data_IF_788636111350
#
_entry.id   IF_788636111350
#
_cell.length_a   1.000
_cell.length_b   1.000
_cell.length_c   1.000
_cell.angle_alpha   90.00
_cell.angle_beta   90.00
_cell.angle_gamma   90.00
#
_symmetry.space_group_name_H-M   'P 1'
#
loop_
_entity.id
_entity.type
_entity.pdbx_description
1 polymer ?
#
# COMPACT_ATOMS: atom_id res chain seq x y z
N UNK A 1 16.77 28.52 10.23
CA UNK A 1 16.75 27.07 10.76
C UNK A 1 16.58 25.64 9.68
N UNK A 2 17.89 24.79 10.14
CA UNK A 2 17.40 23.57 9.46
C UNK A 2 16.38 22.40 9.48
N UNK A 3 15.56 22.48 8.77
CA UNK A 3 14.38 21.58 9.32
C UNK A 3 15.30 19.83 9.36
N UNK A 4 14.50 19.26 10.21
CA UNK A 4 14.25 17.40 10.61
C UNK A 4 14.48 16.73 9.44
N UNK A 5 15.24 16.34 9.55
CA UNK A 5 15.50 14.85 8.50
C UNK A 5 13.85 13.93 8.85
N UNK A 6 13.21 14.02 7.39
CA UNK A 6 12.17 12.75 7.54
C UNK A 6 12.62 11.18 6.95
N UNK A 7 12.92 10.80 8.24
CA UNK A 7 13.12 9.09 7.80
C UNK A 7 11.67 8.59 7.64
N UNK A 8 11.84 8.00 6.56
CA UNK A 8 10.91 6.83 6.00
C UNK A 8 11.25 5.68 5.97
N UNK A 9 10.42 4.65 5.95
CA UNK A 9 11.07 3.46 6.47
C UNK A 9 10.15 2.51 5.34
N UNK A 10 11.03 1.73 4.40
CA UNK A 10 10.14 0.64 3.73
C UNK A 10 9.24 -0.12 4.16
N UNK A 11 8.23 -0.74 3.53
CA UNK A 11 6.78 -1.08 4.11
C UNK A 11 5.97 -0.25 4.82
N UNK A 12 6.85 1.04 5.42
CA UNK A 12 5.97 1.69 6.23
C UNK A 12 4.19 2.03 5.11
N UNK A 13 3.21 2.56 5.98
CA UNK A 13 2.56 3.19 5.02
C UNK A 13 2.38 4.62 5.44
N UNK A 14 2.32 5.15 4.73
CA UNK A 14 2.14 7.14 4.97
C UNK A 14 0.69 7.58 4.22
N UNK A 15 -0.32 8.44 4.85
CA UNK A 15 -0.88 9.23 4.41
C UNK A 15 -0.09 10.57 3.54
N UNK A 16 0.17 10.57 2.30
CA UNK A 16 1.11 11.65 1.82
C UNK A 16 0.41 12.30 1.33
N UNK A 17 0.55 13.99 1.42
CA UNK A 17 -0.67 15.17 0.96
C UNK A 17 0.01 16.31 0.83
N UNK A 18 -0.27 17.22 -0.49
CA UNK A 18 0.14 18.45 -0.66
C UNK A 18 -0.78 19.22 -1.45
N UNK A 19 -0.31 20.71 -0.92
CA UNK A 19 -1.70 21.44 -1.51
C UNK A 19 -0.54 22.47 -2.64
N UNK A 20 -1.66 23.09 -3.90
CA UNK A 20 -1.17 24.45 -4.72
C UNK A 20 -1.42 25.54 -4.37
N UNK A 21 -0.25 26.53 -4.30
CA UNK A 21 0.41 27.72 -3.77
C UNK A 21 -0.99 28.91 -4.30
N UNK A 22 -1.07 29.62 -3.76
CA UNK A 22 -2.14 30.77 -4.15
C UNK A 22 -3.57 30.42 -4.65
N UNK A 23 -3.84 29.29 -3.55
CA UNK A 23 -5.42 29.00 -4.04
C UNK A 23 -6.25 28.60 -4.80
N UNK A 24 -5.52 28.23 -6.29
CA UNK A 24 -5.20 28.34 -7.79
C UNK A 24 -5.48 26.44 -7.36
N UNK A 25 -6.67 26.14 -8.79
CA UNK A 25 -7.28 24.56 -9.08
C UNK A 25 -6.60 24.23 -10.36
N UNK A 26 -5.48 24.23 -10.35
CA UNK A 26 -4.64 23.87 -11.59
C UNK A 26 -4.94 22.31 -12.25
N UNK A 27 -5.32 21.52 -11.29
CA UNK A 27 -6.05 20.03 -11.83
C UNK A 27 -7.52 20.20 -12.24
N UNK A 28 -8.48 21.23 -11.99
CA UNK A 28 -9.68 21.01 -12.84
C UNK A 28 -9.22 21.47 -13.70
N UNK A 29 -7.81 21.44 -14.93
CA UNK A 29 -7.48 21.39 -16.01
C UNK A 29 -7.39 19.48 -16.41
N UNK A 30 -7.87 18.87 -17.11
CA UNK A 30 -8.14 17.39 -17.37
C UNK A 30 -6.57 17.04 -17.63
N UNK A 31 -5.92 18.11 -18.45
CA UNK A 31 -4.37 17.28 -18.79
C UNK A 31 -3.41 17.24 -18.09
N UNK A 32 -3.19 18.20 -17.08
CA UNK A 32 -2.50 18.53 -16.14
C UNK A 32 -3.23 16.96 -14.76
N UNK A 33 -4.31 17.36 -14.70
CA UNK A 33 -4.63 15.85 -13.83
C UNK A 33 -4.02 14.57 -14.18
N UNK A 34 -4.59 14.40 -15.66
CA UNK A 34 -3.84 13.38 -16.40
C UNK A 34 -2.50 12.98 -16.24
N UNK A 35 -1.55 14.15 -16.54
CA UNK A 35 -0.34 14.15 -16.39
C UNK A 35 0.20 13.77 -14.96
N UNK A 36 -0.44 14.47 -13.94
CA UNK A 36 0.17 14.06 -12.38
C UNK A 36 -0.03 12.27 -12.22
N UNK A 37 -1.26 12.00 -12.93
CA UNK A 37 -1.81 10.46 -12.71
C UNK A 37 -0.53 9.50 -13.39
N UNK A 38 -0.23 9.46 -14.78
CA UNK A 38 0.64 9.27 -15.39
C UNK A 38 2.34 9.02 -14.60
N UNK A 39 2.31 10.32 -14.26
CA UNK A 39 3.97 10.45 -13.34
C UNK A 39 3.38 9.37 -12.25
N UNK A 40 2.20 10.01 -11.65
CA UNK A 40 2.49 8.79 -10.58
C UNK A 40 2.59 7.19 -10.43
N UNK A 41 1.70 6.58 -11.90
CA UNK A 41 1.94 5.23 -12.18
C UNK A 41 3.70 5.11 -12.36
N UNK A 42 4.23 6.13 -13.43
CA UNK A 42 5.37 6.13 -13.42
C UNK A 42 6.19 6.14 -12.15
N UNK A 43 6.23 6.62 -11.18
CA UNK A 43 6.78 6.69 -9.99
C UNK A 43 6.39 5.19 -9.48
N UNK A 44 5.08 4.68 -9.13
CA UNK A 44 5.06 4.36 -8.59
C UNK A 44 5.70 2.52 -9.02
N UNK A 45 5.21 2.53 -10.09
CA UNK A 45 5.93 1.68 -10.75
C UNK A 45 7.90 1.13 -10.95
N UNK A 46 8.55 2.60 -10.78
CA UNK A 46 9.67 2.47 -11.09
C UNK A 46 10.47 2.59 -9.56
N UNK A 47 9.96 2.73 -8.69
CA UNK A 47 10.20 3.08 -6.99
C UNK A 47 10.17 2.07 -6.30
N UNK A 48 9.17 1.35 -6.82
CA UNK A 48 8.56 0.00 -6.22
C UNK A 48 7.38 0.54 -4.83
N UNK A 49 6.48 1.21 -5.16
CA UNK A 49 5.53 1.74 -4.32
C UNK A 49 4.20 1.06 -4.78
N UNK A 50 3.40 0.71 -3.22
CA UNK A 50 2.21 0.97 -3.49
C UNK A 50 1.27 1.60 -3.35
N UNK A 51 0.29 1.79 -4.09
CA UNK A 51 -1.03 3.22 -3.79
C UNK A 51 -1.77 2.03 -3.24
N UNK A 52 -2.52 2.58 -1.87
CA UNK A 52 -4.01 1.69 -1.02
C UNK A 52 -4.74 2.78 -1.74
N UNK A 53 -4.85 4.06 -1.80
CA UNK A 53 -5.87 4.76 -1.98
C UNK A 53 -4.73 5.97 -2.11
N UNK A 54 -5.96 6.65 -3.28
CA UNK A 54 -5.91 8.21 -3.73
C UNK A 54 -6.96 8.93 -4.37
N UNK A 55 -6.79 10.40 -4.36
CA UNK A 55 -7.56 11.21 -4.73
C UNK A 55 -6.74 12.42 -5.56
N UNK A 56 -7.51 13.10 -6.16
CA UNK A 56 -6.47 14.48 -6.72
C UNK A 56 -8.01 15.53 -6.70
N UNK A 57 -7.89 16.81 -6.08
CA UNK A 57 -8.71 17.66 -5.85
C UNK A 57 -8.04 18.36 -7.23
N UNK A 58 -9.16 19.72 -7.15
CA UNK A 58 -8.62 20.41 -7.71
C UNK A 58 -7.19 21.57 -7.34
N UNK A 59 -7.00 21.46 -6.30
CA UNK A 59 -6.17 22.59 -5.67
C UNK A 59 -5.04 21.76 -4.33
N UNK A 60 -5.50 20.25 -4.58
CA UNK A 60 -4.63 19.23 -3.89
C UNK A 60 -4.47 17.55 -4.25
N UNK A 61 -4.13 17.05 -3.63
CA UNK A 61 -4.14 15.93 -3.67
C UNK A 61 -3.64 14.91 -2.05
N UNK A 62 -4.43 13.36 -2.01
CA UNK A 62 -4.02 12.70 -1.07
C UNK A 62 -3.51 11.28 -1.58
N UNK A 63 -2.79 10.76 -1.09
CA UNK A 63 -2.26 9.46 -1.27
C UNK A 63 -2.05 8.50 -0.21
N UNK A 64 -2.37 7.22 -0.58
CA UNK A 64 -2.08 6.37 0.57
C UNK A 64 -0.67 5.45 0.30
N UNK A 65 0.60 5.54 0.28
CA UNK A 65 1.34 4.85 -0.18
C UNK A 65 2.07 4.02 1.25
N UNK A 66 2.06 2.69 0.93
CA UNK A 66 3.24 1.87 1.06
C UNK A 66 4.81 2.33 0.36
N UNK A 67 5.91 2.32 1.58
CA UNK A 67 7.12 2.90 0.77
C UNK A 67 7.40 1.35 0.33
N UNK A 68 7.93 1.83 -0.97
CA UNK A 68 9.20 0.37 -1.57
C UNK A 68 10.69 1.00 -1.11
N UNK A 69 11.49 -0.03 -1.83
CA UNK A 69 13.02 0.14 -1.26
C UNK A 69 13.55 1.61 -1.70
N UNK A 70 12.94 2.24 -2.34
CA UNK A 70 12.96 3.69 -2.58
C UNK A 70 12.60 4.56 -1.65
N UNK A 71 13.43 5.76 -0.72
CA UNK A 71 12.72 6.64 0.53
C UNK A 71 11.87 7.57 -0.16
N UNK A 72 10.36 7.41 0.10
CA UNK A 72 9.29 8.50 -0.31
C UNK A 72 9.76 9.68 -0.59
N UNK A 73 10.75 10.35 -0.25
CA UNK A 73 11.20 12.02 -0.43
C UNK A 73 11.21 11.81 -2.16
N UNK A 74 12.45 10.91 -2.52
CA UNK A 74 12.42 10.74 -4.25
C UNK A 74 11.51 10.79 -5.09
N UNK A 75 10.40 9.74 -5.41
CA UNK A 75 9.34 9.48 -6.21
C UNK A 75 8.10 10.70 -5.52
N UNK A 76 8.22 11.30 -4.80
CA UNK A 76 7.41 12.74 -4.26
C UNK A 76 8.32 13.63 -4.94
N UNK A 77 9.27 13.99 -4.68
CA UNK A 77 10.13 15.00 -5.35
C UNK A 77 10.18 14.91 -6.59
N UNK A 78 10.03 13.65 -7.49
CA UNK A 78 9.97 13.52 -8.64
C UNK A 78 8.95 13.55 -9.13
N UNK A 79 7.54 13.45 -8.66
CA UNK A 79 6.23 13.65 -9.13
C UNK A 79 5.90 15.47 -9.06
N UNK A 80 6.10 16.15 -7.51
CA UNK A 80 5.88 17.46 -7.99
C UNK A 80 6.61 18.27 -8.76
N UNK A 81 8.20 17.76 -8.77
CA UNK A 81 9.03 18.87 -9.35
C UNK A 81 8.87 19.14 -11.13
N UNK A 82 8.28 17.51 -11.98
CA UNK A 82 7.69 17.25 -13.08
C UNK A 82 6.28 18.01 -13.32
N UNK A 83 5.43 17.69 -12.49
CA UNK A 83 4.34 18.64 -12.46
C UNK A 83 4.68 20.12 -12.69
N UNK A 84 5.19 20.15 -11.90
CA UNK A 84 5.54 22.11 -11.87
C UNK A 84 6.00 22.34 -13.23
N UNK A 85 6.98 21.47 -13.76
CA UNK A 85 7.96 21.68 -14.72
C UNK A 85 6.82 22.24 -15.92
N UNK A 86 5.86 21.01 -16.15
CA UNK A 86 5.06 20.69 -17.46
C UNK A 86 4.03 21.41 -17.39
N UNK A 87 3.73 21.84 -16.25
CA UNK A 87 3.21 23.16 -16.27
C UNK A 87 3.22 24.64 -16.51
N UNK A 88 4.27 24.59 -16.08
CA UNK A 88 5.24 26.09 -16.60
C UNK A 88 5.74 26.24 -17.45
N UNK A 89 5.92 25.39 -18.31
CA UNK A 89 6.50 25.44 -19.76
C UNK A 89 4.89 25.39 -20.45
N UNK A 90 3.76 24.50 -20.51
CA UNK A 90 2.64 24.88 -21.18
C UNK A 90 2.23 26.39 -21.12
N UNK A 91 2.24 26.86 -19.81
CA UNK A 91 1.31 27.95 -19.74
C UNK A 91 2.26 29.20 -19.43
N UNK A 92 3.72 28.89 -19.87
CA UNK A 92 4.71 30.18 -19.93
C UNK A 92 4.53 30.63 -18.93
N UNK A 93 4.33 30.12 -17.75
CA UNK A 93 4.84 30.82 -16.26
C UNK A 93 6.07 30.25 -15.32
N UNK A 94 6.28 31.16 -14.20
CA UNK A 94 7.44 30.85 -13.83
C UNK A 94 7.09 30.66 -12.08
N UNK A 95 8.08 30.22 -11.31
CA UNK A 95 7.75 29.80 -10.21
C UNK A 95 7.25 28.57 -9.45
N UNK A 96 7.04 27.94 -8.13
CA UNK A 96 6.76 26.89 -7.43
C UNK A 96 5.51 26.91 -7.61
N UNK A 97 4.89 25.80 -7.48
CA UNK A 97 3.07 25.27 -7.97
C UNK A 97 2.93 24.79 -6.74
N UNK A 98 3.60 24.17 -5.41
CA UNK A 98 3.30 23.53 -3.86
C UNK A 98 3.51 24.61 -3.29
N UNK A 99 2.58 24.55 -2.70
CA UNK A 99 2.80 25.65 -0.92
C UNK A 99 3.89 24.96 -0.31
N UNK A 100 4.97 24.00 -0.63
CA UNK A 100 6.12 23.68 0.11
C UNK A 100 6.43 22.10 -0.23
N UNK A 101 7.04 21.33 0.73
CA UNK A 101 7.29 20.08 0.78
C UNK A 101 6.24 19.42 1.11
N UNK A 102 5.64 17.96 0.54
CA UNK A 102 4.64 17.64 0.58
C UNK A 102 4.41 17.53 2.37
N UNK A 103 3.44 16.69 3.02
CA UNK A 103 3.26 16.16 3.97
C UNK A 103 3.31 14.59 3.88
N UNK A 104 3.49 14.18 5.23
CA UNK A 104 3.47 12.74 5.54
C UNK A 104 3.18 12.18 6.96
N UNK A 105 2.16 11.28 6.73
CA UNK A 105 1.51 10.87 8.72
C UNK A 105 1.91 9.34 8.60
N UNK A 106 2.57 8.99 9.23
CA UNK A 106 2.72 7.37 9.31
C UNK A 106 1.14 7.01 9.77
N UNK A 107 0.84 5.80 9.07
CA UNK A 107 -0.70 5.22 9.69
C UNK A 107 -0.02 3.69 10.13
N UNK A 108 -0.72 4.19 11.44
CA UNK A 108 -0.16 3.54 12.95
C UNK A 108 -0.99 2.17 13.10
N UNK A 109 -2.27 1.52 12.17
CA UNK A 109 -2.75 0.54 12.54
C UNK A 109 -3.44 -0.03 11.32
N UNK A 110 -4.00 -1.07 11.31
CA UNK A 110 -5.36 -1.58 10.32
C UNK A 110 -6.92 -0.52 10.40
N UNK A 111 -7.02 -0.24 11.47
CA UNK A 111 -8.56 0.43 11.76
C UNK A 111 -8.21 2.08 10.93
N UNK A 112 -6.86 2.73 11.82
CA UNK A 112 -6.48 3.82 11.32
C UNK A 112 -6.35 3.56 9.52
N UNK A 113 -6.26 2.91 8.70
CA UNK A 113 -5.60 2.15 7.54
C UNK A 113 -7.13 2.32 6.59
N UNK A 114 -8.01 1.52 7.12
CA UNK A 114 -9.57 1.40 6.75
C UNK A 114 -10.33 3.21 6.79
N UNK A 115 -9.90 3.90 8.14
CA UNK A 115 -10.51 5.26 7.98
C UNK A 115 -9.94 6.11 6.97
N UNK A 116 -8.87 6.23 7.03
CA UNK A 116 -7.66 7.02 5.82
C UNK A 116 -8.36 6.80 4.66
N UNK A 117 -8.60 6.03 4.19
CA UNK A 117 -9.01 5.03 2.50
C UNK A 117 -10.27 5.75 2.53
N UNK A 118 -10.98 5.15 3.28
CA UNK A 118 -12.32 6.35 3.63
C UNK A 118 -12.23 7.66 3.15
N UNK A 119 -11.94 8.29 4.43
CA UNK A 119 -11.53 10.07 3.91
C UNK A 119 -11.36 10.41 2.83
N UNK A 120 -9.84 9.65 2.33
CA UNK A 120 -9.27 9.90 1.00
C UNK A 120 -10.28 10.32 -0.42
N UNK A 121 -10.82 8.86 -0.30
CA UNK A 121 -11.98 8.15 -1.13
C UNK A 121 -13.17 9.28 -1.16
N UNK A 122 -13.81 9.63 -0.26
CA UNK A 122 -14.65 10.51 0.28
C UNK A 122 -14.45 12.37 0.09
N UNK A 123 -13.40 12.32 -0.02
CA UNK A 123 -12.93 14.29 -0.10
C UNK A 123 -13.55 13.93 -1.26
N UNK A 124 -13.39 13.89 -2.76
CA UNK A 124 -14.59 14.67 -3.34
C UNK A 124 -16.17 15.25 -2.93
N UNK A 125 -16.46 13.81 -2.35
CA UNK A 125 -17.79 14.46 -1.30
C UNK A 125 -17.75 15.37 -0.27
N UNK A 126 -17.16 15.01 0.53
CA UNK A 126 -17.12 16.27 1.11
C UNK A 126 -16.32 18.06 0.48
N UNK A 127 -16.27 17.94 -0.58
CA UNK A 127 -15.62 19.24 -1.15
C UNK A 127 -16.76 19.67 -2.10
N UNK A 128 -17.86 18.64 -1.98
CA UNK A 128 -19.33 18.96 -2.97
C UNK A 128 -19.37 18.96 -4.34
N UNK A 129 -18.25 18.45 -5.10
CA UNK A 129 -17.83 17.77 -6.17
C UNK A 129 -18.74 17.18 -6.78
N UNK A 130 -19.27 15.70 -6.00
CA UNK A 130 -20.39 14.75 -6.59
C UNK A 130 -20.90 14.27 -5.38
N UNK A 131 -22.42 13.93 -5.66
CA UNK A 131 -23.16 13.64 -4.31
C UNK A 131 -22.55 11.75 -4.41
N UNK A 132 -21.64 10.82 -4.79
CA UNK A 132 -21.22 10.00 -4.64
C UNK A 132 -19.75 9.49 -4.44
N UNK A 133 -18.51 8.53 -3.85
CA UNK A 133 -17.34 8.91 -4.92
C UNK A 133 -17.33 7.98 -5.63
N UNK A 134 -17.90 7.34 -6.11
CA UNK A 134 -17.81 6.63 -7.49
C UNK A 134 -18.47 7.03 -9.07
N UNK A 135 -18.75 8.49 -9.03
CA UNK A 135 -18.84 9.79 -9.88
C UNK A 135 -17.72 10.07 -9.98
N UNK A 136 -16.53 10.48 -9.41
CA UNK A 136 -15.45 11.49 -9.14
C UNK A 136 -14.21 10.62 -10.02
N UNK A 137 -13.48 10.83 -11.13
CA UNK A 137 -12.78 10.38 -11.51
C UNK A 137 -11.36 10.20 -11.24
N UNK A 138 -11.09 10.72 -10.36
CA UNK A 138 -9.57 11.39 -9.74
C UNK A 138 -9.70 10.77 -8.18
N UNK A 139 -10.17 9.74 -8.67
CA UNK A 139 -9.87 8.85 -7.06
C UNK A 139 -10.05 7.52 -7.07
N UNK A 140 -8.80 6.85 -5.98
CA UNK A 140 -8.97 5.41 -6.28
C UNK A 140 -10.23 4.67 -6.24
N UNK A 141 -11.51 5.38 -5.60
CA UNK A 141 -12.42 5.04 -5.11
C UNK A 141 -12.92 3.85 -6.75
N UNK A 142 -13.10 4.09 -7.75
CA UNK A 142 -13.01 3.59 -8.96
C UNK A 142 -12.31 2.41 -9.21
N UNK A 143 -11.16 2.41 -8.56
CA UNK A 143 -10.13 1.43 -8.47
C UNK A 143 -10.57 0.02 -8.33
N UNK A 144 -10.65 0.45 -6.84
CA UNK A 144 -11.48 -0.40 -5.73
C UNK A 144 -12.62 -1.30 -6.09
N UNK A 145 -13.37 -0.71 -6.91
CA UNK A 145 -14.68 -0.78 -7.16
C UNK A 145 -15.26 -1.23 -9.07
N UNK A 146 -13.77 -1.53 -9.48
CA UNK A 146 -13.68 -2.27 -10.61
C UNK A 146 -14.15 -1.43 -11.36
N UNK A 147 -14.18 -0.11 -11.91
CA UNK A 147 -14.56 0.60 -12.81
C UNK A 147 -13.50 1.63 -13.42
N UNK A 148 -12.40 0.94 -13.24
CA UNK A 148 -11.08 1.26 -14.12
C UNK A 148 -10.29 -0.14 -14.76
N UNK A 149 -9.86 -0.05 -15.77
CA UNK A 149 -8.97 -1.26 -16.05
C UNK A 149 -7.97 -1.32 -15.74
N UNK A 150 -7.46 -0.02 -15.58
CA UNK A 150 -5.55 -0.07 -15.10
C UNK A 150 -5.49 0.16 -13.89
N UNK A 151 -6.21 -0.50 -12.57
CA UNK A 151 -6.01 0.50 -11.75
C UNK A 151 -4.66 1.03 -11.04
N UNK A 152 -4.46 2.34 -10.21
CA UNK A 152 -3.09 1.97 -9.78
C UNK A 152 -2.98 1.38 -8.37
N UNK A 153 -4.36 1.82 -7.57
CA UNK A 153 -4.55 1.23 -6.14
C UNK A 153 -4.13 -0.37 -6.34
N UNK A 154 -3.06 -0.75 -5.42
CA UNK A 154 -3.02 -2.24 -5.42
C UNK A 154 -4.49 -2.77 -4.63
N UNK A 155 -5.39 -3.15 -5.15
CA UNK A 155 -7.15 -3.44 -5.09
C UNK A 155 -6.89 -4.65 -4.18
N UNK A 156 -6.07 -5.77 -4.29
CA UNK A 156 -5.74 -6.73 -3.86
C UNK A 156 -5.36 -7.15 -2.11
N UNK A 157 -4.53 -6.01 -2.16
CA UNK A 157 -3.62 -5.13 -0.69
C UNK A 157 -4.68 -4.58 0.19
N UNK A 158 -5.33 -3.39 -0.85
CA UNK A 158 -6.62 -3.01 0.03
C UNK A 158 -7.86 -3.86 0.65
N UNK A 159 -8.50 -4.46 -0.42
CA UNK A 159 -9.18 -5.52 0.04
C UNK A 159 -9.29 -6.49 1.13
N UNK A 160 -7.73 -6.81 1.39
CA UNK A 160 -7.48 -7.85 2.28
C UNK A 160 -7.36 -6.91 3.73
N UNK A 161 -7.64 -5.68 3.93
CA UNK A 161 -8.00 -4.95 4.86
C UNK A 161 -9.86 -4.96 5.48
N UNK A 162 -10.41 -5.30 4.66
CA UNK A 162 -12.11 -5.53 4.60
C UNK A 162 -12.73 -6.60 4.56
N UNK A 163 -11.92 -7.87 3.92
CA UNK A 163 -12.32 -9.17 4.25
C UNK A 163 -11.77 -10.04 3.55
N UNK A 164 -11.72 -11.44 4.29
CA UNK A 164 -11.60 -12.69 3.90
C UNK A 164 -11.92 -12.90 2.50
N UNK A 165 -12.90 -12.66 2.03
CA UNK A 165 -13.18 -12.78 0.16
C UNK A 165 -13.33 -11.51 -0.26
N UNK A 166 -13.00 -11.31 -1.83
CA UNK A 166 -13.25 -10.56 -2.49
C UNK A 166 -14.52 -9.76 -2.79
N UNK A 167 -15.83 -10.95 -2.23
CA UNK A 167 -17.02 -10.40 -2.19
C UNK A 167 -17.34 -9.66 -1.41
N UNK A 168 -16.51 -10.23 0.10
CA UNK A 168 -17.27 -9.74 1.80
C UNK A 168 -16.06 -8.59 1.43
N UNK A 169 -15.03 -8.32 0.91
CA UNK A 169 -14.30 -7.46 1.25
C UNK A 169 -14.76 -5.93 0.60
N UNK A 170 -15.33 -6.50 -0.72
CA UNK A 170 -16.00 -5.64 -2.00
C UNK A 170 -16.70 -4.95 -1.27
N UNK A 171 -17.72 -5.88 -0.42
CA UNK A 171 -19.23 -5.34 0.40
C UNK A 171 -18.53 -4.39 1.70
N UNK A 172 -17.72 -4.59 2.37
CA UNK A 172 -17.17 -4.35 3.66
C UNK A 172 -16.78 -3.11 3.33
N UNK A 173 -16.03 -2.69 2.06
CA UNK A 173 -15.48 -1.78 1.97
C UNK A 173 -16.28 -0.45 1.50
N UNK A 174 -17.39 -1.31 0.34
CA UNK A 174 -18.71 0.36 -0.31
C UNK A 174 -19.48 0.04 1.38
N UNK A 175 -19.31 -0.63 2.09
CA UNK A 175 -20.45 -0.13 3.39
C UNK A 175 -19.57 0.65 4.34
N UNK A 176 -18.52 0.68 4.29
CA UNK A 176 -17.73 1.39 4.98
C UNK A 176 -17.56 2.93 4.22
N UNK A 177 -17.77 3.02 3.21
CA UNK A 177 -18.31 4.39 2.24
C UNK A 177 -19.28 5.17 2.56
N UNK A 178 -20.25 4.01 2.60
CA UNK A 178 -21.33 4.29 3.10
C UNK A 178 -22.18 4.99 4.40
N UNK A 179 -21.68 4.66 4.52
CA UNK A 179 -21.36 4.56 6.90
C UNK A 179 -20.86 5.99 7.05
N UNK A 180 -19.53 6.08 6.24
CA UNK A 180 -18.75 7.24 6.91
C UNK A 180 -19.53 8.52 6.37
N UNK A 181 -20.33 8.57 4.94
CA UNK A 181 -21.05 9.30 4.43
C UNK A 181 -22.17 9.82 5.01
N UNK A 182 -23.04 8.52 6.14
CA UNK A 182 -23.93 9.26 6.92
C UNK A 182 -23.64 9.53 8.18
N UNK A 183 -22.29 9.50 8.25
CA UNK A 183 -22.34 9.90 9.69
C UNK A 183 -21.69 12.26 9.55
N UNK A 184 -22.30 12.53 10.99
CA UNK A 184 -22.00 14.24 11.15
C UNK A 184 -20.56 14.36 10.99
N UNK A 185 -19.61 13.73 11.26
CA UNK A 185 -17.77 14.22 11.07
C UNK A 185 -17.50 14.07 9.42
N UNK A 186 -18.60 13.79 8.62
CA UNK A 186 -18.26 13.93 7.06
C UNK A 186 -18.50 15.89 6.69
N UNK A 187 -19.33 16.69 7.98
CA UNK A 187 -19.17 18.11 7.99
C UNK A 187 -17.94 18.98 8.04
N UNK A 188 -17.26 18.37 9.55
CA UNK A 188 -16.01 19.31 9.42
C UNK A 188 -14.52 19.31 8.74
N UNK A 189 -14.03 20.71 8.54
CA UNK A 189 -13.15 20.60 7.74
C UNK A 189 -11.54 19.80 8.37
N UNK A 190 -10.46 19.76 7.22
CA UNK A 190 -9.15 19.83 7.41
C UNK A 190 -8.81 20.03 8.95
N UNK A 191 -8.66 20.13 9.78
CA UNK A 191 -7.81 20.08 11.36
C UNK A 191 -8.75 20.00 12.28
N UNK A 192 -10.08 19.29 12.42
CA UNK A 192 -10.77 19.17 13.61
C UNK A 192 -11.19 17.96 13.58
N UNK A 193 -10.94 17.12 12.43
CA UNK A 193 -10.99 15.54 13.03
C UNK A 193 -10.30 15.45 14.35
N UNK A 194 -10.52 14.25 14.93
CA UNK A 194 -10.18 14.14 16.03
C UNK A 194 -8.73 13.44 16.14
N UNK A 195 -8.40 12.67 15.11
CA UNK A 195 -6.81 12.66 14.65
C UNK A 195 -6.19 13.44 13.74
N UNK A 196 -6.46 13.79 13.23
CA UNK A 196 -6.20 15.31 12.30
C UNK A 196 -6.18 16.60 12.54
N UNK A 197 -5.54 17.23 14.21
CA UNK A 197 -5.00 18.52 14.13
C UNK A 197 -4.57 18.86 13.40
N UNK A 198 -4.57 20.63 12.95
CA UNK A 198 -3.28 21.22 12.20
C UNK A 198 -2.09 21.94 13.43
N UNK A 199 -1.05 20.60 13.48
CA UNK A 199 -0.19 20.88 14.84
C UNK A 199 1.06 20.15 14.29
N UNK A 200 2.04 20.95 14.84
CA UNK A 200 3.52 19.85 15.12
C UNK A 200 2.93 18.09 15.67
N UNK A 201 3.53 17.08 14.97
CA UNK A 201 3.50 16.18 15.66
C UNK A 201 3.60 15.92 17.24
N UNK A 202 3.03 15.28 18.13
CA UNK A 202 3.30 15.15 18.78
C UNK A 202 4.30 13.89 19.47
N UNK A 203 4.94 14.03 20.73
CA UNK A 203 6.14 13.60 20.68
C UNK A 203 6.22 12.10 20.49
N UNK A 204 5.06 11.27 20.87
CA UNK A 204 4.34 10.16 20.48
C UNK A 204 4.14 9.76 18.88
N UNK A 205 3.43 10.80 18.23
CA UNK A 205 3.36 11.20 17.24
C UNK A 205 4.78 11.07 16.43
N UNK A 206 6.08 11.52 17.22
CA UNK A 206 7.37 11.33 16.14
C UNK A 206 7.72 9.66 16.29
N UNK A 207 7.85 9.66 14.72
CA UNK A 207 8.75 8.18 14.39
C UNK A 207 10.03 7.97 15.11
N UNK A 208 9.82 6.94 15.72
CA UNK A 208 10.53 5.64 16.75
C UNK A 208 11.36 4.96 15.95
N UNK A 209 12.14 5.41 15.21
CA UNK A 209 13.38 5.22 14.46
C UNK A 209 14.22 3.53 14.88
N UNK A 210 14.57 2.74 14.15
CA UNK A 210 15.15 1.28 14.89
C UNK A 210 14.69 0.26 15.77
N UNK A 211 13.86 -0.02 15.33
CA UNK A 211 13.55 -1.76 15.53
C UNK A 211 12.74 -2.62 14.14
N UNK A 212 13.77 -3.80 14.35
CA UNK A 212 12.66 -4.75 12.96
C UNK A 212 11.44 -4.70 13.12
N UNK A 213 10.15 -4.23 12.61
CA UNK A 213 8.95 -3.84 12.66
C UNK A 213 8.11 -4.30 11.84
N UNK A 214 6.72 -5.01 12.39
CA UNK A 214 5.74 -4.91 10.95
C UNK A 214 5.03 -3.93 10.58
N UNK A 215 5.04 -4.29 9.36
CA UNK A 215 3.66 -2.98 8.94
C UNK A 215 2.45 -2.95 9.79
N UNK A 216 1.38 -2.40 9.51
CA UNK A 216 0.05 -2.50 9.91
C UNK A 216 -0.80 -3.89 9.40
N UNK A 217 -0.39 -4.44 8.37
CA UNK A 217 -0.69 -5.82 8.04
C UNK A 217 0.19 -7.04 8.68
N UNK A 218 1.14 -6.11 9.60
CA UNK A 218 1.62 -7.54 9.92
C UNK A 218 3.06 -7.57 9.06
N UNK A 219 4.02 -7.46 8.44
CA UNK A 219 4.26 -7.23 7.10
C UNK A 219 6.07 -6.47 7.76
N UNK A 220 7.10 -7.55 7.85
CA UNK A 220 8.85 -6.88 7.86
C UNK A 220 8.80 -5.37 6.81
N UNK A 221 9.10 -4.64 7.57
CA UNK A 221 9.83 -3.29 6.84
C UNK A 221 11.35 -3.21 6.32
N UNK A 222 11.75 -4.58 6.02
CA UNK A 222 13.12 -5.14 5.81
C UNK A 222 13.35 -4.04 3.89
N UNK A 223 14.37 -3.83 3.87
CA UNK A 223 14.86 -3.10 2.93
C UNK A 223 14.93 -3.51 1.43
N UNK A 224 14.88 -5.13 1.03
CA UNK A 224 15.23 -5.67 0.10
C UNK A 224 14.06 -6.88 -0.24
N UNK A 225 13.91 -6.65 -1.85
CA UNK A 225 12.87 -7.90 -2.29
C UNK A 225 13.66 -8.61 -3.31
N UNK A 226 14.49 -9.36 -3.52
CA UNK A 226 15.08 -10.55 -4.46
C UNK A 226 13.96 -11.27 -5.38
N UNK A 227 14.30 -11.64 -6.36
CA UNK A 227 13.64 -12.27 -7.22
C UNK A 227 13.69 -13.62 -6.96
N UNK A 228 13.26 -14.55 -6.15
CA UNK A 228 13.46 -15.88 -6.38
C UNK A 228 12.43 -16.81 -7.59
N UNK A 229 12.98 -17.67 -8.38
CA UNK A 229 12.11 -18.35 -9.14
C UNK A 229 11.29 -19.32 -8.48
N UNK A 230 10.62 -19.89 -8.53
CA UNK A 230 9.30 -20.43 -7.67
C UNK A 230 10.15 -21.89 -7.77
N UNK A 231 11.09 -22.31 -8.19
CA UNK A 231 11.37 -23.78 -8.69
C UNK A 231 12.81 -23.89 -7.24
N UNK A 232 13.39 -22.59 -7.34
CA UNK A 232 14.73 -22.54 -6.44
C UNK A 232 14.25 -22.17 -4.80
N UNK A 233 13.14 -22.20 -5.10
CA UNK A 233 12.79 -20.97 -3.43
C UNK A 233 12.23 -22.19 -3.11
N UNK A 234 11.12 -23.09 -3.91
CA UNK A 234 10.66 -24.22 -3.48
C UNK A 234 11.72 -25.27 -2.85
N UNK A 235 12.79 -25.23 -3.31
CA UNK A 235 13.61 -26.46 -2.90
C UNK A 235 14.71 -26.31 -1.58
N UNK A 236 14.33 -24.37 -1.56
CA UNK A 236 15.01 -23.76 -0.24
C UNK A 236 14.22 -23.85 0.81
N UNK A 237 13.30 -23.60 0.59
CA UNK A 237 12.38 -24.08 1.80
C UNK A 237 12.44 -25.38 1.99
N UNK A 238 12.23 -26.78 1.49
CA UNK A 238 12.64 -28.14 1.47
C UNK A 238 13.93 -28.61 2.60
N UNK A 239 15.15 -27.62 2.07
CA UNK A 239 16.09 -27.91 2.30
C UNK A 239 15.67 -27.29 3.98
N UNK A 240 15.07 -25.85 3.92
CA UNK A 240 15.42 -25.50 5.54
C UNK A 240 14.54 -25.80 6.83
N UNK A 241 13.07 -26.57 6.20
CA UNK A 241 12.10 -27.33 6.41
C UNK A 241 12.06 -28.94 6.96
N UNK A 242 13.85 -29.50 5.58
CA UNK A 242 13.48 -30.41 6.34
C UNK A 242 12.78 -31.34 5.94
N UNK A 243 11.92 -30.99 4.84
CA UNK A 243 10.83 -31.85 4.12
C UNK A 243 10.73 -32.03 2.39
N UNK A 244 10.01 -33.47 2.30
CA UNK A 244 10.95 -33.93 0.84
C UNK A 244 9.90 -32.87 -0.48
N UNK A 245 10.35 -32.33 -1.25
CA UNK A 245 9.52 -31.60 -1.89
C UNK A 245 8.13 -32.40 -2.26
N UNK A 246 8.45 -33.81 -2.82
CA UNK A 246 7.21 -34.40 -2.91
C UNK A 246 5.99 -34.73 -2.25
N UNK A 247 5.88 -33.85 -0.79
CA UNK A 247 5.29 -33.92 0.02
C UNK A 247 4.41 -32.48 -0.33
N UNK A 248 5.03 -31.81 -0.44
CA UNK A 248 4.48 -30.62 -1.13
C UNK A 248 4.12 -30.59 -2.43
N UNK A 249 4.22 -31.08 -3.48
CA UNK A 249 3.37 -31.71 -4.33
C UNK A 249 1.80 -32.64 -4.33
N UNK A 250 2.35 -33.51 -3.18
CA UNK A 250 1.26 -34.26 -2.70
C UNK A 250 -0.16 -33.95 -2.00
N UNK A 251 -1.32 -34.65 -2.37
CA UNK A 251 -2.49 -34.44 -1.54
C UNK A 251 -2.34 -34.22 -0.22
N UNK A 252 -0.79 -34.51 0.71
CA UNK A 252 -1.40 -34.72 2.40
C UNK A 252 -1.52 -33.58 3.08
N UNK A 253 -1.80 -33.73 4.01
CA UNK A 253 -2.27 -32.51 5.08
C UNK A 253 -1.85 -32.89 6.41
N UNK A 254 -0.35 -33.30 6.52
CA UNK A 254 -0.19 -33.44 7.72
C UNK A 254 -0.30 -31.71 8.31
N UNK A 255 -0.04 -31.73 9.38
CA UNK A 255 0.55 -30.26 10.11
C UNK A 255 1.57 -29.29 9.85
N UNK A 256 2.97 -30.53 9.68
CA UNK A 256 3.85 -29.79 8.86
C UNK A 256 3.85 -29.42 7.79
N UNK A 257 3.15 -30.20 6.95
CA UNK A 257 3.09 -30.02 5.12
C UNK A 257 2.11 -28.88 5.07
N UNK A 258 1.46 -28.65 5.97
CA UNK A 258 0.31 -27.50 5.99
C UNK A 258 1.10 -25.80 5.88
N UNK A 259 1.99 -26.34 7.29
CA UNK A 259 2.32 -24.90 8.03
C UNK A 259 3.85 -24.85 6.69
N UNK A 260 4.44 -25.60 6.22
CA UNK A 260 5.62 -25.79 5.14
C UNK A 260 5.15 -25.26 3.68
N UNK A 261 3.85 -25.21 3.40
CA UNK A 261 3.37 -24.82 2.18
C UNK A 261 2.49 -23.44 2.34
N UNK A 262 2.32 -23.35 3.31
CA UNK A 262 1.89 -21.62 4.19
C UNK A 262 3.11 -20.43 4.40
N UNK A 263 4.31 -21.15 5.02
CA UNK A 263 5.17 -20.48 4.85
C UNK A 263 6.30 -20.41 3.41
N UNK A 264 5.92 -21.39 2.64
CA UNK A 264 6.18 -21.14 0.83
C UNK A 264 5.42 -20.03 0.24
N UNK A 265 4.23 -20.54 0.28
CA UNK A 265 3.75 -19.23 -0.10
C UNK A 265 3.65 -17.73 0.52
N UNK A 266 3.90 -18.00 2.17
CA UNK A 266 3.97 -16.31 2.90
C UNK A 266 5.34 -15.91 2.75
N UNK A 267 6.57 -16.39 2.75
CA UNK A 267 7.71 -15.58 2.87
C UNK A 267 8.10 -15.35 1.04
N UNK A 268 7.76 -16.59 0.17
CA UNK A 268 8.40 -16.23 -0.82
C UNK A 268 7.29 -15.34 -2.42
N UNK A 269 6.25 -15.29 -1.63
CA UNK A 269 5.45 -14.24 -2.61
C UNK A 269 5.63 -12.89 -1.54
N UNK A 270 5.75 -12.54 -0.29
CA UNK A 270 6.03 -11.46 0.54
C UNK A 270 7.05 -10.85 0.41
N UNK A 271 8.52 -11.50 -0.05
CA UNK A 271 9.42 -10.97 0.41
C UNK A 271 10.77 -11.21 -0.32
N UNK A 272 10.24 -12.58 -1.32
CA UNK A 272 11.05 -13.13 -2.26
C UNK A 272 10.77 -12.95 -3.99
N UNK A 273 9.34 -12.09 -4.21
CA UNK A 273 8.67 -12.33 -5.35
C UNK A 273 8.74 -13.03 -6.24
N UNK A 274 8.13 -14.08 -5.62
CA UNK A 274 7.64 -15.54 -5.94
C UNK A 274 6.42 -15.04 -6.55
N UNK A 275 6.23 -15.63 -8.07
CA UNK A 275 4.76 -15.55 -8.37
C UNK A 275 3.85 -16.61 -7.80
N UNK A 276 2.46 -16.31 -7.71
CA UNK A 276 1.13 -17.26 -7.17
C UNK A 276 1.21 -18.32 -8.60
N UNK A 277 1.08 -17.55 -9.96
CA UNK A 277 1.44 -18.47 -10.62
C UNK A 277 2.39 -19.68 -10.87
N UNK A 278 3.51 -19.43 -10.82
CA UNK A 278 5.41 -20.21 -10.98
C UNK A 278 4.67 -20.91 -10.00
N UNK A 279 4.51 -20.61 -8.64
CA UNK A 279 5.16 -21.45 -7.55
C UNK A 279 3.71 -22.61 -7.92
N UNK A 280 2.06 -21.97 -8.26
CA UNK A 280 1.34 -23.36 -8.63
C UNK A 280 1.93 -23.91 -10.01
N UNK A 281 2.21 -23.73 -10.67
CA UNK A 281 2.76 -24.64 -11.46
C UNK A 281 4.21 -25.81 -11.35
N UNK A 282 4.94 -25.22 -10.26
CA UNK A 282 5.89 -25.89 -9.61
C UNK A 282 5.75 -26.94 -8.90
N UNK A 283 4.36 -26.22 -7.92
CA UNK A 283 3.87 -27.80 -6.90
C UNK A 283 2.71 -28.30 -7.53
N UNK A 284 2.40 -28.11 -9.15
CA UNK A 284 1.29 -28.88 -9.18
C UNK A 284 -0.21 -28.53 -8.80
N UNK A 285 -0.38 -27.43 -8.23
CA UNK A 285 -1.38 -27.02 -7.78
C UNK A 285 -2.29 -26.22 -7.98
N UNK A 286 -3.33 -25.40 -8.17
CA UNK A 286 -4.26 -24.76 -8.06
C UNK A 286 -3.68 -23.32 -8.03
N UNK A 287 -3.60 -22.11 -8.37
CA UNK A 287 -3.40 -20.84 -8.19
C UNK A 287 -4.37 -20.65 -6.97
N UNK A 288 -5.56 -20.92 -6.55
CA UNK A 288 -6.36 -20.63 -5.67
C UNK A 288 -5.82 -21.36 -4.30
N UNK A 289 -5.50 -22.77 -4.67
CA UNK A 289 -4.84 -22.92 -3.43
C UNK A 289 -3.48 -22.53 -2.81
N UNK A 290 -2.76 -22.21 -4.01
CA UNK A 290 -1.58 -21.23 -3.22
C UNK A 290 -2.06 -19.98 -2.46
N UNK A 291 -2.76 -19.03 -3.22
CA UNK A 291 -3.29 -18.05 -2.05
C UNK A 291 -4.03 -18.26 -1.15
N UNK A 292 -4.51 -19.54 -1.20
CA UNK A 292 -4.81 -19.74 0.44
C UNK A 292 -3.74 -20.20 1.83
N UNK A 293 -2.68 -20.82 0.86
CA UNK A 293 -1.33 -20.93 1.58
C UNK A 293 -0.81 -19.58 1.96
N UNK A 294 -0.87 -18.54 1.64
CA UNK A 294 -0.15 -17.49 1.23
C UNK A 294 -1.24 -16.61 2.94
N UNK A 295 -2.71 -16.66 2.77
CA UNK A 295 -3.18 -16.22 3.49
C UNK A 295 -3.44 -16.69 4.98
N UNK A 296 -3.55 -17.92 4.79
CA UNK A 296 -3.46 -18.51 6.49
C UNK A 296 -2.09 -18.71 7.12
N UNK A 297 -0.90 -18.76 6.13
CA UNK A 297 0.09 -18.08 6.70
C UNK A 297 0.42 -16.40 7.42
N UNK A 298 -0.46 -15.79 6.66
CA UNK A 298 -0.37 -14.49 7.28
C UNK A 298 -1.22 -14.00 8.74
N UNK A 299 -2.25 -14.84 8.71
CA UNK A 299 -3.37 -15.04 9.71
C UNK A 299 -2.11 -16.02 11.03
N UNK A 300 -1.75 -17.25 10.57
CA UNK A 300 -0.97 -17.66 11.29
C UNK A 300 0.27 -16.83 11.77
N UNK A 301 0.73 -15.72 11.46
CA UNK A 301 2.19 -15.64 11.96
C UNK A 301 1.72 -14.26 12.64
N UNK A 302 1.07 -13.48 12.40
CA UNK A 302 0.16 -12.42 13.77
C UNK A 302 -0.32 -13.49 14.78
N UNK A 303 -0.86 -14.71 14.60
CA UNK A 303 -1.42 -15.36 15.75
C UNK A 303 -1.09 -16.49 16.51
N UNK A 304 0.55 -16.96 15.77
CA UNK A 304 1.84 -17.98 16.26
C UNK A 304 2.67 -17.78 16.53
N UNK A 305 3.34 -17.71 17.96
CA UNK A 305 4.29 -16.89 18.27
C UNK A 305 5.77 -17.89 17.30
N UNK A 306 5.62 -19.13 17.18
CA UNK A 306 6.29 -20.41 16.61
C UNK A 306 6.15 -20.41 14.91
N UNK A 307 5.03 -19.75 14.62
CA UNK A 307 5.13 -19.87 13.06
C UNK A 307 5.41 -18.41 12.56
N UNK A 308 5.49 -17.06 13.14
CA UNK A 308 6.24 -16.11 13.41
C UNK A 308 7.88 -16.09 12.97
N UNK A 309 8.43 -16.76 14.30
CA UNK A 309 9.42 -17.44 14.47
C UNK A 309 10.25 -18.21 12.96
N UNK A 310 9.83 -19.19 12.88
CA UNK A 310 9.83 -19.98 11.72
C UNK A 310 9.95 -18.99 10.51
N UNK A 311 9.03 -17.88 10.33
CA UNK A 311 8.62 -17.45 8.98
C UNK A 311 10.26 -16.56 9.19
N UNK A 312 10.53 -15.99 10.50
CA UNK A 312 11.82 -15.25 10.62
C UNK A 312 12.96 -16.05 10.00
N UNK A 313 12.80 -17.14 10.40
CA UNK A 313 14.05 -18.15 10.30
C UNK A 313 14.61 -18.37 8.69
N UNK A 314 13.02 -18.64 8.16
CA UNK A 314 13.38 -19.07 6.75
C UNK A 314 13.26 -18.00 5.79
N UNK A 315 13.19 -16.59 5.99
CA UNK A 315 13.30 -15.28 5.64
C UNK A 315 14.87 -14.94 5.44
N UNK A 316 15.74 -15.63 6.88
CA UNK A 316 17.03 -14.99 7.16
C UNK A 316 17.88 -16.48 6.54
N UNK A 317 17.95 -17.22 6.66
CA UNK A 317 18.13 -18.00 5.41
C UNK A 317 18.10 -17.71 4.18
N UNK A 318 16.95 -17.86 3.24
CA UNK A 318 16.78 -16.89 2.02
C UNK A 318 17.56 -15.76 1.55
N UNK A 319 17.89 -15.03 3.01
CA UNK A 319 18.72 -14.01 2.62
C UNK A 319 20.07 -14.04 3.06
N UNK A 320 20.65 -15.19 2.80
CA UNK A 320 22.06 -15.65 2.93
C UNK A 320 22.73 -16.30 1.68
N UNK A 321 21.51 -16.63 1.39
CA UNK A 321 21.93 -17.74 0.34
C UNK A 321 21.92 -16.47 -1.11
N UNK A 322 22.89 -15.87 -1.77
CA UNK A 322 23.08 -15.11 -2.75
C UNK A 322 22.62 -15.31 -4.17
#
# INVERSE_FOLDING_TARGET
MPRAMRAFEEGRIYHVYNRVGGGWAPFADEWLAQLFIDLLREVTTRDGLQILGWTLLGNHYHLIIRQGPVDLSRPMKTLQQRTTRARNLRDRVYGSLWQGRFKAKEVTTSSYLMQVIAYVHLNPVKAGLVDHAAQYRWSGHRDIIGRRKKPIVAVDEVLLTYGETKRRALRAYRSSIDTVLGEEWSSEGPGQLPWWRLGRPTEEERLKVNEASLDQLGRRTAKWRPRYKADDWVNLVCGALDIDRRALEDRGRSPEIVRARELLGLVGIERFGVRVGELAQVLEKSRGGVSKWYRRGLIRRAEEPEFAAASRRLEDTASEDP
#
